data_IF_314237983995
#
_entry.id   IF_314237983995
#
_cell.length_a   1.000
_cell.length_b   1.000
_cell.length_c   1.000
_cell.angle_alpha   90.00
_cell.angle_beta   90.00
_cell.angle_gamma   90.00
#
_symmetry.space_group_name_H-M   'P 1'
#
loop_
_entity.id
_entity.type
_entity.pdbx_description
1 polymer ?
#
# COMPACT_ATOMS: atom_id res chain seq x y z
N UNK A 1 16.02 -21.75 -5.52
CA UNK A 1 16.88 -20.27 -4.97
C UNK A 1 17.97 -20.29 -4.54
N UNK A 2 18.41 -21.77 -3.47
CA UNK A 2 19.93 -21.53 -2.99
C UNK A 2 20.89 -22.21 -3.82
N UNK A 3 21.03 -22.99 -4.91
CA UNK A 3 21.65 -23.59 -6.04
C UNK A 3 21.78 -22.44 -6.87
N UNK A 4 20.93 -21.46 -7.12
CA UNK A 4 21.03 -20.41 -7.60
C UNK A 4 21.78 -19.06 -7.09
N UNK A 5 21.93 -18.94 -5.66
CA UNK A 5 22.19 -17.98 -5.01
C UNK A 5 23.65 -18.78 -4.91
N UNK A 6 24.29 -19.93 -5.07
CA UNK A 6 25.33 -20.34 -4.62
C UNK A 6 26.22 -20.17 -6.01
N UNK A 7 25.63 -19.78 -7.45
CA UNK A 7 26.17 -19.68 -8.31
C UNK A 7 26.36 -18.33 -8.53
N UNK A 8 25.82 -17.67 -7.81
CA UNK A 8 25.62 -16.14 -8.22
C UNK A 8 27.21 -15.62 -7.18
N UNK A 9 27.00 -15.85 -5.84
CA UNK A 9 27.81 -16.05 -4.68
C UNK A 9 28.83 -16.03 -4.65
N UNK A 10 29.17 -17.60 -4.82
CA UNK A 10 30.47 -18.04 -4.97
C UNK A 10 31.85 -17.47 -5.17
N UNK A 11 32.98 -17.32 -4.63
CA UNK A 11 34.06 -16.77 -5.01
C UNK A 11 34.98 -17.59 -5.52
N UNK A 12 34.31 -18.69 -5.97
CA UNK A 12 34.97 -19.91 -7.14
C UNK A 12 33.77 -20.12 -8.30
N UNK A 13 34.23 -20.28 -9.23
CA UNK A 13 33.26 -20.58 -10.47
C UNK A 13 32.88 -22.33 -9.96
N UNK A 14 32.12 -22.51 -9.35
CA UNK A 14 31.40 -23.87 -9.57
C UNK A 14 31.19 -24.53 -11.20
N UNK A 15 31.89 -25.62 -10.89
CA UNK A 15 32.42 -26.41 -12.64
C UNK A 15 31.15 -27.01 -12.96
N UNK A 16 30.55 -26.02 -13.48
CA UNK A 16 29.10 -26.35 -14.25
C UNK A 16 29.39 -26.60 -15.36
N UNK A 17 29.43 -27.65 -16.12
CA UNK A 17 29.63 -27.97 -17.63
C UNK A 17 29.32 -26.53 -18.35
N UNK A 18 29.43 -25.11 -18.66
CA UNK A 18 28.25 -24.09 -19.63
C UNK A 18 28.57 -24.60 -21.26
N UNK A 19 27.03 -24.59 -21.20
CA UNK A 19 26.87 -24.21 -22.66
C UNK A 19 26.10 -23.19 -23.05
N UNK A 20 28.00 -22.47 -23.36
CA UNK A 20 27.96 -20.99 -23.49
C UNK A 20 27.12 -20.39 -24.39
N UNK A 21 25.77 -20.57 -24.57
CA UNK A 21 24.21 -20.00 -24.97
C UNK A 21 24.16 -19.76 -23.37
N UNK A 22 24.54 -18.30 -23.12
CA UNK A 22 23.64 -17.73 -21.81
C UNK A 22 22.43 -17.46 -22.03
N UNK A 23 21.36 -18.41 -22.11
CA UNK A 23 19.92 -18.01 -22.58
C UNK A 23 19.38 -16.87 -22.03
N UNK A 24 19.36 -15.01 -22.85
CA UNK A 24 18.95 -14.39 -22.62
C UNK A 24 17.75 -14.55 -21.90
N UNK A 25 16.85 -15.06 -22.48
CA UNK A 25 15.78 -15.24 -21.92
C UNK A 25 15.40 -15.88 -20.49
N UNK A 26 16.17 -16.84 -20.49
CA UNK A 26 16.28 -17.40 -18.82
C UNK A 26 16.82 -16.50 -18.09
N UNK A 27 17.88 -15.32 -18.06
CA UNK A 27 18.23 -14.41 -17.23
C UNK A 27 16.79 -13.63 -17.14
N UNK A 28 16.08 -13.29 -17.69
CA UNK A 28 14.76 -12.24 -18.21
C UNK A 28 13.51 -12.78 -17.46
N UNK A 29 13.66 -14.68 -17.78
CA UNK A 29 12.47 -15.06 -16.63
C UNK A 29 12.72 -14.84 -15.51
N UNK A 30 13.83 -15.70 -14.69
CA UNK A 30 14.76 -15.35 -13.48
C UNK A 30 14.52 -14.00 -13.05
N UNK A 31 14.84 -13.28 -13.38
CA UNK A 31 14.65 -11.50 -13.14
C UNK A 31 13.55 -11.47 -12.79
N UNK A 32 12.16 -11.74 -13.20
CA UNK A 32 10.66 -11.56 -13.39
C UNK A 32 10.42 -11.88 -12.45
N UNK A 33 10.73 -13.57 -11.84
CA UNK A 33 10.24 -14.44 -11.10
C UNK A 33 10.85 -13.85 -9.34
N UNK A 34 12.51 -13.53 -9.51
CA UNK A 34 12.38 -12.77 -8.45
C UNK A 34 11.96 -11.36 -8.19
N UNK A 35 11.49 -10.18 -9.09
CA UNK A 35 10.71 -9.49 -8.51
C UNK A 35 9.50 -9.90 -8.20
N UNK A 36 8.97 -10.71 -8.52
CA UNK A 36 7.22 -11.50 -8.67
C UNK A 36 7.24 -11.94 -7.15
N UNK A 37 8.39 -12.61 -7.05
CA UNK A 37 8.67 -13.26 -5.58
C UNK A 37 8.84 -11.90 -4.51
N UNK A 38 9.55 -10.92 -4.63
CA UNK A 38 9.57 -9.51 -3.74
C UNK A 38 8.16 -9.18 -3.49
N UNK A 39 7.75 -9.12 -4.53
CA UNK A 39 6.29 -8.12 -4.45
C UNK A 39 5.37 -8.84 -3.57
N UNK A 40 5.33 -10.68 -3.96
CA UNK A 40 4.76 -11.43 -3.20
C UNK A 40 5.03 -11.29 -1.51
N UNK A 41 6.02 -10.90 -0.89
CA UNK A 41 6.77 -11.39 0.19
C UNK A 41 6.79 -9.94 0.96
N UNK A 42 6.37 -8.51 -0.10
CA UNK A 42 5.81 -7.29 0.70
C UNK A 42 4.39 -7.45 0.95
N UNK A 43 3.84 -8.31 0.32
CA UNK A 43 2.39 -8.23 0.41
C UNK A 43 2.00 -8.98 1.83
N UNK A 44 2.61 -10.35 1.99
CA UNK A 44 2.45 -11.28 2.67
C UNK A 44 3.16 -11.32 4.24
N UNK A 45 4.64 -11.15 3.98
CA UNK A 45 5.08 -11.14 5.09
C UNK A 45 5.92 -10.10 5.61
N UNK A 46 5.01 -8.55 6.49
CA UNK A 46 5.46 -7.54 6.87
C UNK A 46 5.61 -7.89 8.13
N UNK A 47 5.36 -8.41 9.04
CA UNK A 47 4.90 -8.95 10.52
C UNK A 47 6.25 -9.34 10.98
N UNK A 48 6.02 -9.04 12.44
CA UNK A 48 6.89 -9.94 13.57
C UNK A 48 7.45 -11.21 13.47
N UNK A 49 6.24 -12.16 13.12
CA UNK A 49 6.27 -13.23 13.17
C UNK A 49 6.45 -14.17 11.59
N UNK A 50 6.08 -13.22 10.71
CA UNK A 50 7.28 -13.60 9.38
C UNK A 50 7.78 -12.49 8.63
N UNK A 51 9.44 -12.55 8.70
CA UNK A 51 10.05 -11.49 8.64
C UNK A 51 10.38 -11.76 7.39
N UNK A 52 10.40 -10.44 6.08
CA UNK A 52 10.49 -10.56 4.85
C UNK A 52 11.48 -11.15 4.40
N UNK A 53 11.60 -12.57 3.63
CA UNK A 53 12.50 -13.51 3.21
C UNK A 53 13.43 -12.42 1.88
N UNK A 54 12.87 -11.71 1.16
CA UNK A 54 13.60 -11.00 0.18
C UNK A 54 13.15 -9.78 0.35
N UNK A 55 14.09 -9.15 1.36
CA UNK A 55 14.08 -7.17 1.60
C UNK A 55 14.60 -6.68 0.36
N UNK A 56 14.93 -5.43 0.09
CA UNK A 56 15.51 -4.74 -0.89
C UNK A 56 17.11 -5.11 -0.79
N UNK A 57 17.29 -5.08 0.49
CA UNK A 57 19.06 -5.68 0.73
C UNK A 57 19.53 -6.91 0.50
N UNK A 58 18.54 -7.99 0.50
CA UNK A 58 18.93 -9.59 -0.27
C UNK A 58 18.36 -9.71 -1.92
N UNK A 59 17.66 -8.53 -2.34
CA UNK A 59 17.42 -8.53 -3.59
C UNK A 59 19.03 -8.06 -4.63
N UNK A 60 19.49 -6.78 -3.63
CA UNK A 60 20.88 -6.42 -4.25
C UNK A 60 21.69 -7.36 -3.63
N UNK A 61 21.86 -7.98 -2.73
CA UNK A 61 22.93 -8.74 -2.30
C UNK A 61 23.26 -10.38 -3.57
N UNK A 62 21.89 -10.94 -3.99
CA UNK A 62 21.86 -11.81 -5.02
C UNK A 62 21.98 -11.31 -6.29
N UNK A 63 22.17 -10.04 -6.14
CA UNK A 63 22.63 -9.44 -7.59
C UNK A 63 21.52 -9.30 -9.05
N UNK A 64 20.12 -9.13 -8.08
CA UNK A 64 19.35 -9.53 -9.32
C UNK A 64 18.84 -8.61 -10.27
N UNK A 65 18.95 -8.90 -11.26
CA UNK A 65 19.15 -7.69 -12.43
C UNK A 65 17.66 -7.07 -12.67
N UNK A 66 18.26 -6.01 -12.96
CA UNK A 66 16.56 -5.08 -13.38
C UNK A 66 15.34 -5.80 -14.22
N UNK A 67 14.73 -5.61 -13.77
CA UNK A 67 13.12 -6.48 -14.58
C UNK A 67 13.39 -5.55 -16.31
N UNK A 68 13.51 -6.30 -17.35
CA UNK A 68 13.15 -5.92 -18.22
C UNK A 68 11.35 -4.85 -18.58
N UNK A 69 11.57 -4.08 -19.35
CA UNK A 69 10.33 -3.33 -19.76
C UNK A 69 9.44 -4.63 -20.39
N UNK A 70 8.41 -4.29 -20.50
CA UNK A 70 7.54 -5.16 -20.94
C UNK A 70 7.68 -5.60 -22.59
N UNK A 71 8.10 -4.47 -23.28
CA UNK A 71 8.22 -4.78 -24.60
C UNK A 71 9.83 -5.43 -25.33
N UNK A 72 10.75 -5.00 -24.02
CA UNK A 72 12.13 -5.49 -24.31
C UNK A 72 11.96 -7.11 -24.10
N UNK A 73 11.05 -7.38 -23.41
CA UNK A 73 10.93 -8.84 -22.94
C UNK A 73 9.71 -9.86 -24.07
N UNK A 74 8.95 -9.11 -24.41
CA UNK A 74 7.70 -9.37 -25.40
C UNK A 74 8.32 -9.78 -27.01
N UNK A 75 9.39 -8.80 -27.37
CA UNK A 75 10.05 -8.91 -28.71
C UNK A 75 11.30 -9.54 -28.29
N UNK A 76 11.92 -9.84 -27.43
CA UNK A 76 13.72 -10.19 -26.80
C UNK A 76 14.42 -9.02 -26.83
N UNK A 77 15.17 -9.10 -26.69
CA UNK A 77 16.07 -8.02 -25.92
C UNK A 77 17.60 -8.32 -26.54
N UNK A 78 18.30 -7.24 -26.87
CA UNK A 78 20.08 -7.71 -27.00
C UNK A 78 20.43 -7.21 -26.15
N UNK A 79 21.76 -8.28 -25.42
CA UNK A 79 22.63 -8.16 -24.38
C UNK A 79 23.47 -7.01 -24.33
N UNK A 80 23.50 -6.34 -25.08
CA UNK A 80 24.36 -4.68 -25.83
C UNK A 80 23.28 -3.56 -25.57
N UNK A 81 22.64 -4.10 -25.50
CA UNK A 81 21.69 -2.59 -25.30
C UNK A 81 20.76 -2.36 -23.87
N UNK A 82 21.35 -2.92 -22.68
CA UNK A 82 21.61 -3.27 -21.20
C UNK A 82 22.00 -1.93 -20.55
N UNK A 83 22.74 -1.19 -21.38
CA UNK A 83 23.46 0.19 -20.92
C UNK A 83 22.67 0.94 -21.82
N UNK A 84 21.74 0.66 -22.77
CA UNK A 84 21.02 1.99 -23.40
C UNK A 84 19.54 1.88 -22.38
N UNK A 85 19.78 3.12 -21.45
CA UNK A 85 18.39 3.50 -20.91
C UNK A 85 17.82 4.43 -22.26
N UNK A 86 16.54 3.84 -22.22
CA UNK A 86 15.71 4.24 -23.09
C UNK A 86 15.78 6.01 -22.64
N UNK A 87 16.36 6.87 -23.02
CA UNK A 87 16.41 8.06 -22.73
C UNK A 87 15.08 8.95 -23.73
N UNK A 88 14.41 7.98 -24.29
CA UNK A 88 13.49 8.84 -25.20
C UNK A 88 12.01 8.61 -24.05
N UNK A 89 11.52 8.33 -23.14
CA UNK A 89 10.68 8.07 -22.34
C UNK A 89 10.46 8.60 -21.17
N UNK A 90 10.53 10.19 -21.53
CA UNK A 90 10.85 11.56 -20.51
C UNK A 90 9.73 11.29 -19.48
N UNK A 91 8.09 10.40 -19.98
CA UNK A 91 7.09 10.29 -19.05
C UNK A 91 7.17 9.10 -17.78
N UNK A 92 7.80 8.92 -17.52
CA UNK A 92 8.83 7.91 -16.54
C UNK A 92 7.63 6.38 -16.76
N UNK A 93 7.08 6.16 -17.70
CA UNK A 93 6.01 4.76 -17.51
C UNK A 93 6.55 3.57 -17.69
N UNK A 94 8.07 3.83 -18.94
CA UNK A 94 8.72 2.69 -19.02
C UNK A 94 9.62 2.15 -17.97
N UNK A 95 9.90 2.87 -16.38
CA UNK A 95 10.39 2.47 -15.23
C UNK A 95 9.51 2.36 -14.49
N UNK A 96 8.41 2.38 -14.39
CA UNK A 96 7.07 2.22 -13.75
C UNK A 96 7.33 0.89 -12.66
N UNK A 97 7.92 -0.54 -13.03
CA UNK A 97 8.12 -2.05 -12.90
C UNK A 97 8.65 -1.37 -11.24
N UNK A 98 9.96 -0.31 -11.34
CA UNK A 98 11.00 -0.37 -10.65
C UNK A 98 10.67 0.59 -9.20
N UNK A 99 9.96 1.47 -9.84
CA UNK A 99 9.02 2.47 -8.92
C UNK A 99 7.91 1.71 -8.36
N UNK A 100 7.29 0.76 -9.07
CA UNK A 100 5.94 0.12 -8.34
C UNK A 100 6.85 -0.87 -7.16
N UNK A 101 7.74 -1.23 -7.31
CA UNK A 101 8.51 -2.78 -6.52
C UNK A 101 9.07 -1.81 -5.62
N UNK A 102 9.12 -0.70 -5.74
CA UNK A 102 10.03 0.56 -4.98
C UNK A 102 8.92 0.47 -3.52
N UNK A 103 7.96 1.12 -4.49
CA UNK A 103 6.75 1.30 -3.79
C UNK A 103 6.50 0.46 -2.78
N UNK A 104 6.11 -1.13 -3.35
CA UNK A 104 5.65 -1.76 -2.13
C UNK A 104 6.78 -2.67 -1.34
N UNK A 105 8.24 -2.21 -1.40
CA UNK A 105 9.46 -1.74 0.03
C UNK A 105 8.96 -0.71 0.91
N UNK A 106 8.42 0.37 0.62
CA UNK A 106 7.87 1.66 1.62
C UNK A 106 6.56 0.74 2.24
N UNK A 107 5.74 0.13 1.21
CA UNK A 107 4.65 0.21 2.06
C UNK A 107 4.54 -1.52 3.04
N UNK A 108 5.46 -2.21 2.63
CA UNK A 108 5.81 -3.08 3.53
C UNK A 108 6.72 -2.59 4.59
N UNK A 109 7.55 -1.61 4.32
CA UNK A 109 8.32 -1.28 5.78
C UNK A 109 7.14 -0.55 6.96
N UNK A 110 6.37 0.17 5.92
CA UNK A 110 4.90 1.04 6.84
C UNK A 110 4.18 -0.24 8.18
N UNK A 111 3.31 -1.52 6.81
CA UNK A 111 2.91 -2.31 7.57
C UNK A 111 3.46 -2.98 8.67
N UNK A 112 5.29 -3.05 7.93
CA UNK A 112 5.92 -3.58 9.66
C UNK A 112 5.65 -2.90 10.55
N UNK A 113 6.15 -1.56 10.71
CA UNK A 113 5.89 -0.66 11.83
C UNK A 113 4.25 -1.51 12.61
N UNK A 114 3.19 -1.21 11.71
CA UNK A 114 1.96 -1.56 11.85
C UNK A 114 1.73 -2.95 13.01
N UNK A 115 2.05 -3.98 11.97
CA UNK A 115 2.35 -5.14 12.52
C UNK A 115 2.96 -5.49 13.71
N UNK A 116 4.21 -4.54 13.46
CA UNK A 116 5.07 -4.85 15.13
C UNK A 116 4.74 -3.88 16.29
N UNK A 117 3.07 -3.34 16.26
CA UNK A 117 1.92 -3.03 17.12
C UNK A 117 2.06 -1.79 17.09
N UNK A 118 2.78 -1.20 16.16
CA UNK A 118 3.01 0.09 15.88
C UNK A 118 3.11 1.30 16.93
N UNK A 119 2.11 1.87 17.53
CA UNK A 119 2.19 3.09 18.51
C UNK A 119 1.89 2.31 19.51
N UNK A 120 1.63 0.97 19.34
CA UNK A 120 1.46 0.35 21.00
C UNK A 120 2.23 -0.39 21.68
N UNK A 121 3.22 -0.16 20.37
CA UNK A 121 4.95 -1.32 20.89
C UNK A 121 5.12 -0.09 22.43
N UNK A 122 6.06 -0.87 22.97
CA UNK A 122 6.53 -0.62 24.12
C UNK A 122 7.64 0.66 23.66
N UNK A 123 7.53 2.23 24.56
CA UNK A 123 8.41 3.09 24.09
C UNK A 123 7.60 3.55 23.10
N UNK A 124 7.40 3.69 22.37
CA UNK A 124 6.58 4.26 20.54
C UNK A 124 5.65 5.50 21.45
N UNK A 125 5.02 5.86 23.33
CA UNK A 125 4.01 6.86 23.49
C UNK A 125 5.18 7.87 23.64
N UNK A 126 6.35 7.27 23.85
CA UNK A 126 7.67 8.28 24.46
C UNK A 126 7.91 9.70 23.60
N UNK A 127 7.71 10.77 24.23
CA UNK A 127 8.02 11.81 23.44
C UNK A 127 8.70 11.94 22.34
N UNK A 128 10.08 11.20 22.04
CA UNK A 128 10.96 11.57 21.36
C UNK A 128 10.31 9.99 19.64
N UNK A 129 9.78 9.71 20.51
CA UNK A 129 9.12 8.12 19.43
C UNK A 129 7.43 8.82 18.75
N UNK A 130 6.76 9.85 19.60
CA UNK A 130 6.04 10.26 18.70
C UNK A 130 5.66 11.02 17.37
N UNK A 131 4.72 10.99 16.58
CA UNK A 131 4.82 10.64 15.08
C UNK A 131 5.31 12.12 14.24
N UNK A 132 5.12 13.20 15.03
CA UNK A 132 5.55 14.85 14.74
C UNK A 132 7.21 14.85 14.60
N UNK A 133 7.90 13.86 15.42
CA UNK A 133 9.17 14.22 16.07
C UNK A 133 10.07 13.76 15.07
N UNK A 134 11.05 14.73 14.28
CA UNK A 134 12.00 13.98 13.42
C UNK A 134 12.64 12.91 13.63
N UNK A 135 13.21 11.80 12.89
CA UNK A 135 13.69 10.58 13.33
C UNK A 135 12.56 9.78 13.58
N UNK A 136 11.81 9.64 14.41
CA UNK A 136 11.26 8.66 15.07
C UNK A 136 10.36 7.92 13.51
N UNK A 137 10.00 6.58 14.09
CA UNK A 137 9.94 5.53 13.29
C UNK A 137 8.54 6.22 12.16
N UNK A 138 7.74 6.44 12.95
CA UNK A 138 6.98 7.12 12.05
C UNK A 138 7.93 8.20 11.14
N UNK A 139 8.11 8.98 10.97
CA UNK A 139 8.50 10.25 10.64
C UNK A 139 9.47 9.52 9.46
N UNK A 140 10.02 8.94 10.33
CA UNK A 140 11.52 8.34 8.52
C UNK A 140 10.78 7.52 7.41
N UNK A 141 9.61 6.58 7.90
CA UNK A 141 8.34 6.10 6.89
C UNK A 141 7.96 6.76 6.27
N UNK A 142 7.05 8.33 6.85
CA UNK A 142 6.33 9.36 6.36
C UNK A 142 7.60 10.04 5.02
N UNK A 143 8.63 10.55 5.45
CA UNK A 143 9.85 11.02 4.93
C UNK A 143 10.11 10.38 3.47
N UNK A 144 10.40 8.95 4.03
CA UNK A 144 10.81 7.81 2.71
C UNK A 144 9.85 7.90 1.55
N UNK A 145 8.46 7.92 1.93
CA UNK A 145 7.08 7.94 1.46
C UNK A 145 6.73 9.31 0.44
N UNK A 146 7.13 10.14 1.20
CA UNK A 146 6.86 11.59 0.14
C UNK A 146 8.50 11.41 -0.78
N UNK A 147 9.40 11.19 -0.21
CA UNK A 147 10.56 11.20 -1.00
C UNK A 147 10.20 10.84 -2.45
N UNK A 148 10.05 9.16 -2.01
CA UNK A 148 9.13 8.22 -2.98
C UNK A 148 8.42 8.83 -4.21
N UNK A 149 6.91 9.74 -3.72
CA UNK A 149 6.22 10.34 -4.33
C UNK A 149 6.81 11.37 -5.32
N UNK A 150 7.47 12.19 -4.52
CA UNK A 150 8.30 13.01 -5.07
C UNK A 150 9.56 13.25 -6.40
N UNK A 151 9.86 11.87 -6.19
CA UNK A 151 10.91 11.51 -7.54
C UNK A 151 10.18 10.94 -8.41
N UNK A 152 8.68 10.72 -8.50
CA UNK A 152 7.98 10.35 -10.05
C UNK A 152 7.52 11.45 -10.43
N UNK A 153 7.68 11.42 -12.12
CA UNK A 153 7.28 12.32 -12.88
C UNK A 153 5.70 12.69 -12.18
N UNK A 154 5.29 14.25 -12.65
CA UNK A 154 4.25 14.61 -12.27
C UNK A 154 2.82 14.18 -12.62
N UNK A 155 2.84 13.40 -13.69
CA UNK A 155 2.21 12.65 -14.93
C UNK A 155 1.73 11.27 -14.11
N UNK A 156 2.09 10.54 -12.93
CA UNK A 156 2.26 9.56 -12.80
C UNK A 156 1.67 9.59 -11.27
N UNK A 157 0.72 10.75 -10.70
CA UNK A 157 -0.08 11.52 -9.92
C UNK A 157 -1.33 11.41 -10.25
N UNK A 158 -1.97 10.52 -9.57
CA UNK A 158 -3.40 10.88 -9.27
C UNK A 158 -3.73 11.67 -8.04
N UNK A 159 -4.86 12.42 -8.03
CA UNK A 159 -5.99 12.71 -8.89
C UNK A 159 -5.44 13.81 -9.91
N UNK A 160 -4.08 14.50 -9.77
CA UNK A 160 -3.88 15.22 -11.04
C UNK A 160 -3.99 14.97 -12.46
N UNK A 161 -3.80 13.72 -12.81
CA UNK A 161 -3.92 12.74 -14.08
C UNK A 161 -5.10 11.67 -13.69
N UNK A 162 -5.95 11.50 -14.69
CA UNK A 162 -7.17 10.29 -14.86
C UNK A 162 -6.37 9.53 -15.76
N UNK A 163 -7.21 8.13 -14.82
CA UNK A 163 -6.68 6.56 -15.29
C UNK A 163 -7.19 6.58 -16.76
N UNK A 164 -8.46 7.00 -17.21
CA UNK A 164 -8.27 7.14 -18.49
C UNK A 164 -7.19 7.45 -19.40
N UNK A 165 -6.73 8.33 -19.26
CA UNK A 165 -5.23 8.72 -20.12
C UNK A 165 -4.28 7.59 -19.62
N UNK A 166 -3.84 7.01 -19.07
CA UNK A 166 -3.27 5.95 -18.65
C UNK A 166 -3.03 4.41 -19.21
N UNK A 167 -5.04 3.97 -18.96
CA UNK A 167 -5.65 3.35 -19.62
C UNK A 167 -5.05 3.21 -20.85
N UNK A 168 -5.33 4.32 -21.55
CA UNK A 168 -5.88 4.75 -23.64
C UNK A 168 -3.61 4.75 -24.09
N UNK A 169 -2.41 4.59 -22.55
CA UNK A 169 -1.45 4.40 -23.52
C UNK A 169 -1.09 3.44 -22.69
N UNK A 170 -1.97 1.98 -22.23
CA UNK A 170 -0.95 0.86 -22.06
C UNK A 170 -0.51 0.36 -20.46
N UNK A 171 -0.67 1.74 -20.04
CA UNK A 171 0.03 1.85 -18.41
C UNK A 171 -0.95 1.88 -17.28
N UNK A 172 -2.65 1.53 -17.69
CA UNK A 172 -3.28 1.75 -16.65
C UNK A 172 -3.37 1.36 -15.28
N UNK A 173 -2.79 -0.51 -15.25
CA UNK A 173 -2.78 -0.95 -14.25
C UNK A 173 -1.36 -0.60 -13.27
N UNK A 174 -0.31 -0.25 -14.28
CA UNK A 174 0.73 0.68 -13.37
C UNK A 174 0.73 1.82 -12.57
N UNK A 175 -0.30 2.33 -12.88
CA UNK A 175 -0.81 3.78 -12.57
C UNK A 175 -1.33 3.86 -11.45
N UNK A 176 -2.20 2.56 -11.32
CA UNK A 176 -3.24 2.62 -10.14
C UNK A 176 -2.48 1.99 -9.14
N UNK A 177 -2.00 1.11 -9.65
CA UNK A 177 -0.73 0.65 -8.17
C UNK A 177 0.33 1.25 -7.72
N UNK A 178 0.98 2.40 -8.00
CA UNK A 178 1.62 3.10 -7.42
C UNK A 178 0.83 4.09 -7.19
N UNK A 179 -0.40 4.47 -7.77
CA UNK A 179 -1.35 6.01 -6.53
C UNK A 179 -1.78 4.59 -5.14
N UNK A 180 -2.55 3.34 -5.65
CA UNK A 180 -2.57 2.77 -4.12
C UNK A 180 -1.28 2.24 -3.21
N UNK A 181 -0.09 2.50 -3.35
CA UNK A 181 0.34 1.90 -2.96
C UNK A 181 0.56 3.31 -2.02
N UNK A 182 0.98 4.53 -2.91
CA UNK A 182 0.93 5.80 -2.23
C UNK A 182 -0.04 6.22 -1.02
N UNK A 183 -1.07 6.14 -1.36
CA UNK A 183 -2.13 5.88 -0.32
C UNK A 183 -2.55 5.21 0.63
N UNK A 184 -2.48 3.86 0.47
CA UNK A 184 -2.49 2.78 1.38
C UNK A 184 -1.44 2.80 2.29
N UNK A 185 -0.60 3.37 2.19
CA UNK A 185 0.95 3.71 2.87
C UNK A 185 0.64 4.91 3.76
N UNK A 186 0.10 5.60 3.06
CA UNK A 186 -0.33 7.18 3.91
C UNK A 186 -1.37 6.57 4.55
N UNK A 187 -2.58 5.68 4.95
CA UNK A 187 -3.33 5.17 5.65
C UNK A 187 -2.80 4.45 6.17
N UNK A 188 -1.99 3.57 6.08
CA UNK A 188 -1.86 2.90 7.38
C UNK A 188 -0.99 3.49 8.26
N UNK A 189 -0.14 4.36 7.85
CA UNK A 189 0.80 5.60 8.90
C UNK A 189 -0.31 6.49 9.99
N UNK A 190 -1.04 6.84 9.79
CA UNK A 190 -2.22 7.48 9.44
C UNK A 190 -3.15 7.09 11.11
N UNK A 191 -3.55 5.86 10.37
CA UNK A 191 -5.00 5.10 11.28
C UNK A 191 -4.47 4.88 12.63
N UNK A 192 -3.89 4.25 12.85
CA UNK A 192 -3.29 4.22 14.36
C UNK A 192 -3.41 4.84 15.51
N UNK A 193 -2.86 6.35 14.94
CA UNK A 193 -3.09 7.77 16.33
C UNK A 193 -4.63 8.35 15.97
N UNK A 194 -6.01 7.87 15.20
CA UNK A 194 -7.17 8.14 15.23
C UNK A 194 -7.38 6.82 16.13
N UNK A 195 -9.04 7.47 17.25
CA UNK A 195 -9.97 6.99 17.64
C UNK A 195 -10.54 5.58 17.04
N UNK A 196 -10.77 5.00 17.26
CA UNK A 196 -11.36 3.67 16.69
C UNK A 196 -12.77 3.72 16.73
N UNK A 197 -13.34 4.38 18.04
CA UNK A 197 -14.64 4.89 18.18
C UNK A 197 -15.36 6.38 18.53
N UNK A 198 -14.97 7.21 18.23
CA UNK A 198 -15.14 8.17 18.28
C UNK A 198 -16.36 8.83 18.38
N UNK A 199 -16.61 10.27 19.36
CA UNK A 199 -18.13 10.47 19.67
C UNK A 199 -18.65 11.37 18.60
N UNK A 200 -19.67 11.74 18.20
CA UNK A 200 -20.19 12.09 17.30
C UNK A 200 -19.84 14.10 16.80
N UNK A 201 -19.55 14.75 18.39
CA UNK A 201 -18.60 15.62 18.46
C UNK A 201 -17.60 15.86 18.55
N UNK A 202 -17.07 15.03 18.30
CA UNK A 202 -15.51 14.58 18.36
C UNK A 202 -14.36 15.04 17.46
N UNK A 203 -13.28 15.81 17.42
CA UNK A 203 -12.87 16.84 15.95
C UNK A 203 -11.28 15.93 15.96
N UNK A 204 -10.94 16.16 14.77
CA UNK A 204 -9.07 14.94 14.78
C UNK A 204 -8.76 15.17 16.16
N UNK A 205 -8.39 14.54 16.74
CA UNK A 205 -7.30 14.37 17.77
C UNK A 205 -6.35 12.78 17.75
N UNK A 206 -5.51 12.74 18.55
CA UNK A 206 -4.74 11.97 19.30
C UNK A 206 -5.33 10.65 19.64
N UNK A 207 -4.63 9.30 20.16
CA UNK A 207 -5.24 8.25 20.32
C UNK A 207 -6.27 8.98 21.71
N UNK A 208 -7.03 8.46 21.64
CA UNK A 208 -7.65 8.44 23.24
C UNK A 208 -7.61 6.99 23.99
N UNK A 209 -7.35 6.34 23.33
CA UNK A 209 -7.23 4.93 23.85
C UNK A 209 -5.83 4.47 24.01
N UNK A 210 -5.57 3.92 25.43
CA UNK A 210 -4.29 3.75 25.77
C UNK A 210 -3.57 2.76 24.64
N UNK A 211 -2.03 3.14 25.18
CA UNK A 211 -0.88 3.93 25.65
C UNK A 211 -1.63 4.93 24.47
N UNK A 212 -1.58 6.23 25.68
CA UNK A 212 -1.51 7.67 25.32
C UNK A 212 -0.21 8.33 24.59
N UNK A 213 -0.05 8.94 23.99
CA UNK A 213 1.35 9.80 23.46
C UNK A 213 1.68 10.49 24.97
N UNK A 214 3.13 10.74 25.20
CA UNK A 214 3.43 11.37 26.42
C UNK A 214 3.83 13.01 26.08
N UNK A 215 3.75 13.02 24.88
CA UNK A 215 3.60 14.56 24.09
C UNK A 215 2.52 14.96 23.64
N UNK A 216 2.57 16.51 23.52
CA UNK A 216 1.16 17.00 23.22
C UNK A 216 2.00 17.13 21.66
N UNK A 217 0.57 17.07 20.56
CA UNK A 217 0.77 17.45 19.49
C UNK A 217 1.38 19.09 18.68
N UNK A 218 2.00 19.39 18.06
CA UNK A 218 1.86 20.35 17.40
C UNK A 218 1.05 21.26 17.00
N UNK A 219 0.10 22.47 17.53
CA UNK A 219 -1.11 23.19 16.51
C UNK A 219 -1.14 22.77 15.08
N UNK A 220 -2.60 22.49 14.98
CA UNK A 220 -2.55 21.46 13.19
C UNK A 220 -2.67 20.16 13.04
N UNK A 221 -1.68 20.14 13.98
CA UNK A 221 -1.17 18.49 13.70
C UNK A 221 -1.83 17.03 13.16
N UNK A 222 -3.12 17.60 14.19
CA UNK A 222 -3.98 16.80 14.16
C UNK A 222 -5.11 17.20 13.05
N UNK A 223 -5.17 17.85 12.16
CA UNK A 223 -6.47 18.60 11.17
C UNK A 223 -5.68 17.93 10.00
N UNK A 224 -4.06 18.39 10.09
CA UNK A 224 -3.62 17.89 8.69
C UNK A 224 -3.64 16.47 8.61
N UNK A 225 -3.32 15.42 9.51
CA UNK A 225 -3.04 14.52 9.81
C UNK A 225 -4.33 13.32 9.34
N UNK A 226 -5.57 13.39 9.64
CA UNK A 226 -7.04 13.87 9.50
C UNK A 226 -6.98 14.03 7.79
N UNK A 227 -7.04 15.13 7.27
CA UNK A 227 -6.78 15.44 6.07
C UNK A 227 -5.99 14.40 4.76
N UNK A 228 -4.92 13.84 5.59
CA UNK A 228 -3.84 13.23 4.54
C UNK A 228 -4.94 12.00 4.59
N UNK A 229 -5.17 11.51 5.38
CA UNK A 229 -5.55 10.18 5.93
C UNK A 229 -7.14 10.28 5.24
N UNK A 230 -8.39 10.80 5.28
CA UNK A 230 -9.04 10.43 4.70
C UNK A 230 -8.80 11.03 3.29
N UNK A 231 -8.46 11.92 2.99
CA UNK A 231 -7.99 12.31 1.53
C UNK A 231 -7.54 10.83 0.45
N UNK A 232 -6.80 10.36 1.29
CA UNK A 232 -5.79 8.83 1.10
C UNK A 232 -7.22 8.23 0.98
N UNK A 233 -8.07 7.97 1.24
CA UNK A 233 -9.46 6.99 1.10
C UNK A 233 -9.95 7.29 0.11
N UNK A 234 -10.32 8.94 -0.02
CA UNK A 234 -11.26 9.36 -0.97
C UNK A 234 -10.30 8.79 -2.31
N UNK A 235 -9.25 9.06 -2.89
CA UNK A 235 -8.59 9.12 -3.68
C UNK A 235 -8.41 7.11 -4.23
N UNK A 236 -8.26 6.29 -3.04
CA UNK A 236 -8.21 4.95 -3.11
C UNK A 236 -9.53 4.33 -4.10
N UNK A 237 -10.92 5.01 -3.55
CA UNK A 237 -11.90 4.61 -3.82
C UNK A 237 -12.30 4.98 -5.57
N UNK A 238 -11.79 6.15 -5.51
CA UNK A 238 -11.99 7.22 -6.76
C UNK A 238 -11.05 6.59 -8.35
N UNK A 239 -9.99 6.31 -7.43
CA UNK A 239 -8.92 5.60 -8.51
C UNK A 239 -9.48 4.41 -8.75
N UNK A 240 -9.92 3.67 -7.97
CA UNK A 240 -10.80 2.01 -8.19
C UNK A 240 -12.13 2.05 -9.15
N UNK A 241 -13.03 3.16 -8.80
CA UNK A 241 -14.19 3.11 -9.46
C UNK A 241 -13.79 3.59 -10.86
N UNK A 242 -12.93 4.36 -11.26
CA UNK A 242 -12.53 5.13 -12.47
C UNK A 242 -11.53 4.26 -13.47
N UNK A 243 -10.91 3.22 -12.51
CA UNK A 243 -10.56 1.83 -13.26
C UNK A 243 -11.76 1.20 -14.14
N UNK A 244 -12.76 0.50 -12.99
CA UNK A 244 -13.87 -0.13 -13.61
C UNK A 244 -14.89 0.14 -14.49
N UNK A 245 -14.99 1.63 -14.33
CA UNK A 245 -15.21 2.67 -15.48
C UNK A 245 -14.96 2.55 -16.83
N UNK A 246 -13.37 2.14 -16.74
CA UNK A 246 -12.69 1.98 -18.18
C UNK A 246 -12.64 0.14 -18.40
N UNK A 247 -13.57 -0.57 -17.82
CA UNK A 247 -13.07 -1.60 -17.87
C UNK A 247 -12.37 -2.81 -17.32
N UNK A 248 -11.23 -2.36 -16.25
CA UNK A 248 -10.71 -3.10 -15.51
C UNK A 248 -10.75 -2.72 -14.04
N UNK A 249 -11.93 -3.71 -13.77
CA UNK A 249 -12.17 -4.16 -11.89
C UNK A 249 -10.59 -4.85 -11.99
N UNK A 250 -9.95 -4.19 -10.72
CA UNK A 250 -8.76 -4.69 -10.25
C UNK A 250 -9.02 -5.64 -8.88
N UNK A 251 -8.77 -7.18 -9.46
CA UNK A 251 -9.51 -8.49 -8.91
C UNK A 251 -8.30 -8.72 -8.02
N UNK A 252 -6.90 -7.95 -8.09
CA UNK A 252 -5.84 -8.63 -6.62
C UNK A 252 -6.58 -8.80 -5.35
N UNK A 253 -6.02 -9.53 -4.56
CA UNK A 253 -6.01 -9.79 -3.03
C UNK A 253 -5.53 -8.27 -1.98
N UNK A 254 -4.33 -7.46 -2.87
CA UNK A 254 -4.19 -5.98 -2.69
C UNK A 254 -5.37 -5.03 -3.24
N UNK A 255 -5.50 -4.80 -4.03
CA UNK A 255 -6.94 -4.05 -4.74
C UNK A 255 -8.11 -4.31 -3.70
N UNK A 256 -8.19 -5.67 -3.30
CA UNK A 256 -9.66 -5.50 -2.52
C UNK A 256 -9.11 -5.01 -0.88
N UNK A 257 -7.79 -5.13 -0.49
CA UNK A 257 -7.43 -5.01 0.88
C UNK A 257 -7.40 -3.15 0.69
N UNK A 258 -6.94 -2.44 -0.44
CA UNK A 258 -6.93 -1.05 -0.52
C UNK A 258 -8.93 -0.62 -0.10
N UNK A 259 -9.57 -1.65 -1.64
CA UNK A 259 -10.84 -1.30 -1.33
C UNK A 259 -11.69 -1.32 -0.15
N UNK A 260 -11.44 -2.07 0.82
CA UNK A 260 -11.73 -2.66 2.02
C UNK A 260 -11.05 -1.39 2.84
N UNK A 261 -10.18 -0.91 2.76
CA UNK A 261 -9.45 -0.07 4.04
C UNK A 261 -9.99 1.41 3.33
N UNK A 262 -10.39 1.64 2.12
CA UNK A 262 -10.84 3.18 1.91
C UNK A 262 -12.09 3.00 2.14
N UNK A 263 -13.59 1.97 1.63
CA UNK A 263 -14.64 1.69 2.07
C UNK A 263 -14.49 1.80 3.56
N UNK A 264 -13.98 1.66 4.70
CA UNK A 264 -14.22 1.36 6.15
C UNK A 264 -13.77 2.44 6.75
N UNK A 265 -12.85 3.36 6.23
CA UNK A 265 -12.65 4.69 6.17
C UNK A 265 -13.46 5.99 5.90
N UNK A 266 -14.23 5.16 4.65
CA UNK A 266 -15.28 6.84 3.92
C UNK A 266 -16.89 6.42 4.82
N UNK A 267 -16.89 4.87 5.08
CA UNK A 267 -17.75 4.75 6.23
C UNK A 267 -17.67 5.49 7.79
N UNK A 268 -16.36 5.00 8.02
CA UNK A 268 -16.06 6.06 9.42
C UNK A 268 -16.12 6.98 9.11
N UNK A 269 -16.03 8.06 8.32
CA UNK A 269 -16.16 9.20 8.52
C UNK A 269 -17.40 9.70 7.91
N UNK A 270 -18.20 9.23 7.27
CA UNK A 270 -19.90 9.40 6.68
C UNK A 270 -20.63 9.28 8.05
N UNK A 271 -20.36 8.75 9.13
CA UNK A 271 -20.94 8.45 10.16
C UNK A 271 -20.26 9.67 11.61
N UNK A 272 -19.12 9.91 11.42
CA UNK A 272 -18.50 10.92 12.43
C UNK A 272 -18.08 12.24 11.50
N UNK A 273 -18.24 12.48 10.80
CA UNK A 273 -18.25 13.97 10.07
C UNK A 273 -17.06 14.70 10.01
N UNK A 274 -17.17 15.23 11.65
CA UNK A 274 -16.20 15.84 12.46
C UNK A 274 -14.97 15.30 12.45
N UNK A 275 -14.77 14.12 12.33
CA UNK A 275 -13.59 13.66 12.06
C UNK A 275 -12.64 13.98 11.31
N UNK A 276 -12.67 14.25 9.98
CA UNK A 276 -12.31 15.51 8.99
C UNK A 276 -12.97 16.47 8.89
N UNK A 277 -13.72 17.50 9.95
CA UNK A 277 -13.85 18.66 9.88
C UNK A 277 -15.02 18.60 8.86
N UNK A 278 -15.59 18.24 8.48
CA UNK A 278 -16.66 18.27 7.53
C UNK A 278 -16.07 18.34 5.87
N UNK A 279 -14.98 17.73 6.00
CA UNK A 279 -14.23 17.69 4.50
C UNK A 279 -14.44 16.96 3.61
N UNK A 280 -15.05 15.65 4.00
CA UNK A 280 -15.50 14.71 3.22
C UNK A 280 -16.77 14.39 2.64
N UNK A 281 -17.50 15.61 2.00
CA UNK A 281 -18.62 15.03 1.26
C UNK A 281 -19.20 14.12 0.44
N UNK A 282 -18.43 13.49 -0.14
CA UNK A 282 -18.54 12.06 -1.42
C UNK A 282 -18.10 10.72 -0.44
N UNK A 283 -18.32 10.69 1.05
CA UNK A 283 -18.24 9.59 1.79
C UNK A 283 -19.10 9.11 1.80
N UNK A 284 -20.78 9.22 1.92
CA UNK A 284 -21.52 8.01 1.46
C UNK A 284 -21.43 7.73 0.45
N UNK A 285 -20.99 7.76 -0.55
CA UNK A 285 -21.48 7.69 -1.98
C UNK A 285 -19.98 6.65 -2.41
N UNK A 286 -18.86 6.74 -1.61
CA UNK A 286 -17.70 6.22 -2.16
C UNK A 286 -18.09 5.10 -1.26
N UNK A 287 -18.20 5.09 -0.26
CA UNK A 287 -18.28 3.66 0.76
C UNK A 287 -19.12 2.89 0.14
N UNK A 288 -20.29 3.68 -0.07
CA UNK A 288 -21.61 2.80 -1.17
C UNK A 288 -20.83 1.76 -2.25
N UNK A 289 -20.48 2.58 -3.09
CA UNK A 289 -19.76 2.31 -4.21
C UNK A 289 -18.66 0.83 -3.70
N UNK A 290 -17.85 1.43 -2.55
CA UNK A 290 -16.45 0.44 -2.01
C UNK A 290 -17.29 -1.06 -1.27
N UNK A 291 -19.13 -0.80 -0.81
CA UNK A 291 -19.51 -2.01 -0.62
C UNK A 291 -20.16 -3.14 -1.55
N UNK A 292 -20.51 -2.64 -3.21
CA UNK A 292 -20.80 -2.91 -4.13
C UNK A 292 -19.52 -3.68 -4.86
N UNK A 293 -18.27 -3.12 -4.74
CA UNK A 293 -17.18 -3.55 -5.07
C UNK A 293 -16.88 -4.87 -4.81
N UNK A 294 -16.72 -4.86 -3.03
CA UNK A 294 -16.62 -5.83 -1.94
C UNK A 294 -17.35 -7.00 -2.30
N UNK A 295 -18.43 -6.83 -2.54
CA UNK A 295 -19.37 -7.79 -2.63
C UNK A 295 -19.41 -8.29 -4.16
N UNK A 296 -18.83 -8.05 -5.38
CA UNK A 296 -18.63 -8.39 -5.94
C UNK A 296 -17.09 -9.30 -6.13
N UNK A 297 -16.01 -8.79 -5.65
CA UNK A 297 -14.85 -9.39 -4.89
C UNK A 297 -15.06 -10.63 -4.37
N UNK A 298 -15.73 -10.93 -3.40
CA UNK A 298 -15.77 -11.75 -2.73
C UNK A 298 -16.49 -13.38 -3.54
N UNK A 299 -16.94 -12.70 -5.03
CA UNK A 299 -17.02 -13.96 -5.73
C UNK A 299 -16.07 -14.40 -6.39
N UNK A 300 -15.25 -13.64 -6.71
CA UNK A 300 -13.52 -14.20 -6.60
C UNK A 300 -12.55 -14.85 -5.66
N UNK A 301 -12.95 -13.78 -4.65
CA UNK A 301 -12.13 -14.40 -3.34
C UNK A 301 -12.66 -14.76 -2.37
N UNK A 302 -12.78 -15.45 -1.64
CA UNK A 302 -13.75 -16.11 -0.12
C UNK A 302 -13.99 -15.10 1.56
N UNK A 303 -12.09 -14.78 1.31
CA UNK A 303 -11.75 -13.73 1.96
C UNK A 303 -12.79 -12.31 1.82
N UNK A 304 -13.18 -11.92 0.77
CA UNK A 304 -14.06 -10.84 0.97
C UNK A 304 -15.14 -10.96 1.75
N UNK A 305 -15.95 -11.93 1.80
CA UNK A 305 -17.18 -12.09 2.67
C UNK A 305 -17.32 -12.07 4.24
N UNK A 306 -15.75 -12.05 4.59
CA UNK A 306 -15.02 -11.40 5.96
C UNK A 306 -15.49 -10.05 5.66
N UNK A 307 -14.79 -9.16 4.77
CA UNK A 307 -14.72 -7.80 4.84
C UNK A 307 -15.84 -6.98 4.76
N UNK A 308 -16.88 -7.44 3.98
CA UNK A 308 -18.14 -7.42 3.89
C UNK A 308 -19.28 -7.56 4.87
N UNK A 309 -18.71 -8.18 6.08
CA UNK A 309 -19.60 -8.52 7.13
C UNK A 309 -19.15 -7.53 8.13
N UNK A 310 -17.77 -6.86 7.99
CA UNK A 310 -17.31 -5.99 9.15
C UNK A 310 -17.79 -4.29 9.00
N UNK A 311 -18.05 -4.35 7.19
CA UNK A 311 -18.37 -3.19 7.12
C UNK A 311 -19.85 -3.04 6.57
N UNK A 312 -20.91 -3.45 7.60
CA UNK A 312 -22.40 -3.66 7.35
C UNK A 312 -23.03 -2.41 6.76
N UNK A 313 -24.23 -2.32 5.83
CA UNK A 313 -24.55 -1.68 5.23
C UNK A 313 -25.42 -0.45 6.51
N UNK A 314 -25.09 0.81 6.43
CA UNK A 314 -25.64 2.01 7.21
C UNK A 314 -27.04 1.80 8.25
N UNK A 315 -27.95 1.19 7.16
CA UNK A 315 -29.51 0.86 7.70
C UNK A 315 -29.43 -0.78 8.58
N UNK A 316 -28.39 -1.23 8.63
CA UNK A 316 -28.43 -2.31 9.64
C UNK A 316 -27.95 -1.97 10.85
N UNK A 317 -26.96 -0.69 11.52
CA UNK A 317 -26.32 -0.98 12.40
C UNK A 317 -27.34 0.38 13.27
N UNK A 318 -28.37 0.10 13.37
CA UNK A 318 -29.08 1.26 14.75
C UNK A 318 -28.13 0.68 15.82
N UNK A 319 -27.86 1.65 16.41
CA UNK A 319 -26.78 1.88 17.73
C UNK A 319 -27.80 1.78 18.37
N UNK A 320 -28.64 1.03 18.83
CA UNK A 320 -29.17 1.03 20.30
C UNK A 320 -28.04 1.51 21.54
N UNK A 321 -28.13 2.23 22.45
CA UNK A 321 -27.24 2.90 23.78
C UNK A 321 -26.63 1.35 24.26
N UNK A 322 -26.80 0.13 24.18
CA UNK A 322 -26.68 -0.72 24.51
C UNK A 322 -25.42 -1.69 23.67
N UNK A 323 -25.19 -1.55 22.79
CA UNK A 323 -24.14 -2.25 21.64
C UNK A 323 -22.97 -1.71 21.86
N UNK A 324 -23.00 -0.63 22.66
CA UNK A 324 -21.33 -0.27 23.50
C UNK A 324 -20.47 -1.41 24.04
N UNK A 325 -20.61 -2.38 24.35
CA UNK A 325 -20.44 -3.42 25.43
C UNK A 325 -19.78 -4.80 24.67
N UNK A 326 -20.03 -4.58 23.05
CA UNK A 326 -19.93 -5.98 22.41
C UNK A 326 -17.77 -6.28 21.82
N UNK A 327 -17.51 -6.38 22.79
CA UNK A 327 -16.17 -7.22 22.77
C UNK A 327 -16.11 -8.24 21.30
N UNK A 328 -16.95 -8.88 20.85
CA UNK A 328 -16.93 -9.83 19.63
C UNK A 328 -16.62 -8.80 18.28
N UNK A 329 -17.25 -7.48 18.27
CA UNK A 329 -16.62 -6.23 17.40
C UNK A 329 -14.83 -6.01 17.31
N UNK A 330 -14.67 -5.91 18.34
CA UNK A 330 -13.09 -5.25 18.52
C UNK A 330 -12.08 -6.52 18.52
N UNK A 331 -12.98 -7.85 18.56
CA UNK A 331 -12.20 -9.05 18.71
C UNK A 331 -12.04 -10.00 16.90
N UNK A 332 -12.55 -8.98 16.03
CA UNK A 332 -12.78 -9.70 14.72
C UNK A 332 -11.92 -8.70 14.27
N UNK A 333 -11.72 -7.78 14.45
CA UNK A 333 -10.86 -7.04 13.77
C UNK A 333 -9.51 -6.45 14.31
N UNK A 334 -9.34 -6.82 15.67
CA UNK A 334 -8.13 -7.39 16.07
C UNK A 334 -7.13 -8.58 15.86
N UNK A 335 -8.16 -9.64 14.90
CA UNK A 335 -7.75 -10.72 14.32
C UNK A 335 -7.84 -10.58 12.98
N UNK A 336 -8.45 -9.38 11.81
CA UNK A 336 -7.92 -9.24 11.10
C UNK A 336 -7.31 -7.65 10.32
N UNK A 337 -6.23 -7.92 11.43
CA UNK A 337 -5.07 -6.67 11.56
C UNK A 337 -3.71 -7.19 11.60
#
# INVERSE_FOLDING_TARGET
>A
MQSLHSSRVSPHPLDTSQNNDTDVMAIAVEARTYWACFIMDCTINSGTYNPRMLPMSEMHKLKVPRPLNYTDFAFGFDAASLDHVCTGDLSGLAQSFETIATGFDIYAQAMSFVFNNGRCAPGMCAPENCPWVPGSAWSQSRDRLEEWRKSQHERLCYPQHSVVVHMTLGHGESFIYLNMLYYLSTIMLHREYFPFLPTADLTPRGPVDPPLLEAEAPPGWWDESARELFNAAEQIASLLQEASECGIPLMTPFSGFCAFTACFLNLYVFRFPRMNLNRSSKAEQLMNWGLEYLEEFQNAWELAGGWVKLTPPPTSLKLTEQDQNDSELITLIQKSN
#
